data_IF_512762458632
#
_entry.id   IF_512762458632
#
_cell.length_a   1.000
_cell.length_b   1.000
_cell.length_c   1.000
_cell.angle_alpha   90.00
_cell.angle_beta   90.00
_cell.angle_gamma   90.00
#
_symmetry.space_group_name_H-M   'P 1'
#
loop_
_entity.id
_entity.type
_entity.pdbx_description
1 polymer ?
#
# COMPACT_ATOMS: atom_id res chain seq x y z
N UNK A 1 -35.79 -16.27 -25.32
CA UNK A 1 -34.65 -16.49 -24.71
C UNK A 1 -35.98 -16.51 -23.07
N UNK A 2 -36.04 -17.77 -22.68
CA UNK A 2 -36.64 -18.34 -21.03
C UNK A 2 -36.45 -17.35 -19.92
N UNK A 3 -37.14 -16.84 -19.12
CA UNK A 3 -37.04 -16.17 -18.38
C UNK A 3 -37.19 -16.79 -16.86
N UNK A 4 -37.04 -18.18 -17.18
CA UNK A 4 -37.55 -19.45 -16.13
C UNK A 4 -36.07 -19.80 -15.80
N UNK A 5 -34.84 -19.65 -16.73
CA UNK A 5 -33.36 -20.20 -16.47
C UNK A 5 -32.89 -18.52 -15.55
N UNK A 6 -33.15 -17.69 -16.07
CA UNK A 6 -32.43 -16.55 -14.93
C UNK A 6 -33.00 -16.17 -13.91
N UNK A 7 -33.95 -16.62 -13.77
CA UNK A 7 -34.96 -16.30 -12.02
C UNK A 7 -34.99 -17.48 -11.11
N UNK A 8 -34.25 -18.84 -11.83
CA UNK A 8 -34.18 -20.63 -10.99
C UNK A 8 -33.44 -19.73 -9.50
N UNK A 9 -34.15 -20.52 -8.56
CA UNK A 9 -33.79 -20.40 -6.97
C UNK A 9 -32.79 -20.90 -6.99
N UNK A 10 -32.15 -22.13 -7.49
CA UNK A 10 -31.01 -22.91 -7.45
C UNK A 10 -29.92 -22.48 -7.88
N UNK A 11 -29.67 -21.95 -9.14
CA UNK A 11 -29.18 -21.02 -10.25
C UNK A 11 -28.55 -19.90 -9.50
N UNK A 12 -29.75 -19.04 -8.77
CA UNK A 12 -29.10 -17.97 -7.97
C UNK A 12 -28.69 -18.07 -6.86
N UNK A 13 -28.73 -18.62 -6.05
CA UNK A 13 -27.94 -19.14 -5.07
C UNK A 13 -26.83 -19.80 -5.51
N UNK A 14 -26.47 -20.24 -6.82
CA UNK A 14 -24.70 -20.68 -7.05
C UNK A 14 -24.40 -19.42 -7.15
N UNK A 15 -24.80 -18.85 -8.01
CA UNK A 15 -24.71 -17.60 -8.29
C UNK A 15 -23.90 -16.75 -7.45
N UNK A 16 -24.84 -16.38 -6.63
CA UNK A 16 -24.42 -15.48 -5.16
C UNK A 16 -23.14 -16.16 -4.21
N UNK A 17 -23.20 -17.72 -4.23
CA UNK A 17 -21.97 -18.47 -3.51
C UNK A 17 -20.39 -18.50 -4.18
N UNK A 18 -20.69 -18.48 -6.14
CA UNK A 18 -19.67 -17.81 -7.08
C UNK A 18 -19.25 -16.40 -6.61
N UNK A 19 -20.07 -15.60 -6.60
CA UNK A 19 -19.67 -13.77 -6.24
C UNK A 19 -18.94 -14.04 -4.81
N UNK A 20 -19.78 -14.88 -3.77
CA UNK A 20 -18.73 -14.70 -2.35
C UNK A 20 -17.77 -15.19 -1.93
N UNK A 21 -17.12 -16.28 -2.91
CA UNK A 21 -16.20 -16.85 -3.33
C UNK A 21 -15.20 -15.92 -4.31
N UNK A 22 -15.37 -15.50 -5.33
CA UNK A 22 -14.54 -14.63 -6.18
C UNK A 22 -14.41 -12.95 -5.29
N UNK A 23 -15.52 -12.60 -4.63
CA UNK A 23 -15.31 -11.70 -3.48
C UNK A 23 -14.38 -11.80 -2.43
N UNK A 24 -14.02 -12.80 -1.50
CA UNK A 24 -12.90 -13.25 -0.42
C UNK A 24 -11.72 -13.54 -1.34
N UNK A 25 -11.74 -14.22 -2.49
CA UNK A 25 -10.45 -14.29 -3.03
C UNK A 25 -9.97 -12.98 -3.80
N UNK A 26 -10.79 -12.18 -4.20
CA UNK A 26 -10.20 -10.83 -4.74
C UNK A 26 -10.02 -9.60 -3.33
N UNK A 27 -10.55 -10.04 -2.23
CA UNK A 27 -10.10 -9.20 -1.27
C UNK A 27 -8.75 -9.62 -0.73
N UNK A 28 -8.07 -10.82 -0.60
CA UNK A 28 -7.12 -11.45 -0.34
C UNK A 28 -5.91 -10.80 -1.50
N UNK A 29 -6.28 -11.02 -2.78
CA UNK A 29 -5.27 -10.66 -3.86
C UNK A 29 -5.28 -9.25 -3.75
N UNK A 30 -6.07 -8.33 -3.05
CA UNK A 30 -5.56 -7.10 -2.68
C UNK A 30 -5.07 -6.89 -1.68
N UNK A 31 -5.13 -7.64 -0.37
CA UNK A 31 -3.99 -7.30 0.40
C UNK A 31 -2.68 -7.36 0.21
N UNK A 32 -2.33 -9.17 -0.74
CA UNK A 32 -0.84 -8.73 -1.38
C UNK A 32 -0.76 -7.93 -2.03
N UNK A 33 -1.27 -7.72 -3.28
CA UNK A 33 -0.67 -6.22 -3.93
C UNK A 33 -0.39 -5.10 -3.30
N UNK A 34 -1.23 -4.80 -2.07
CA UNK A 34 -1.05 -3.71 -1.23
C UNK A 34 0.37 -4.10 -0.18
N UNK A 35 0.73 -4.99 0.55
CA UNK A 35 1.65 -6.06 0.85
C UNK A 35 2.78 -5.40 -0.10
N UNK A 36 3.08 -6.15 -1.17
CA UNK A 36 3.87 -6.10 -2.10
C UNK A 36 4.74 -4.24 -3.09
N UNK A 37 3.26 -3.78 -2.23
CA UNK A 37 3.57 -2.52 -2.55
C UNK A 37 4.45 -1.62 -2.02
N UNK A 38 3.71 -1.67 0.00
CA UNK A 38 4.55 -1.40 0.53
C UNK A 38 5.80 -1.66 0.66
N UNK A 39 6.11 -3.14 0.20
CA UNK A 39 7.69 -3.42 0.07
C UNK A 39 8.36 -2.70 -0.86
N UNK A 40 8.00 -2.45 -1.49
CA UNK A 40 8.45 -1.46 -3.15
C UNK A 40 8.63 -0.61 -2.49
N UNK A 41 8.03 0.51 -1.47
CA UNK A 41 8.13 1.75 -1.32
C UNK A 41 9.06 1.65 -0.08
N UNK A 42 9.33 0.39 1.09
CA UNK A 42 10.42 0.65 1.64
C UNK A 42 11.61 0.81 1.00
N UNK A 43 11.42 -0.56 0.03
CA UNK A 43 13.01 -1.06 -0.25
C UNK A 43 13.36 0.52 -1.53
N UNK A 44 12.42 1.20 -2.15
CA UNK A 44 12.83 2.35 -2.74
C UNK A 44 13.59 3.27 -1.63
N UNK A 45 12.73 4.07 0.01
CA UNK A 45 13.16 4.55 0.43
C UNK A 45 14.47 4.31 1.63
N UNK A 46 14.65 3.03 1.33
CA UNK A 46 15.94 2.53 1.90
C UNK A 46 16.99 2.82 1.09
N UNK A 47 16.82 2.40 -0.12
CA UNK A 47 18.10 2.93 -1.46
C UNK A 47 17.92 4.03 -1.93
N UNK A 48 16.92 5.02 -1.65
CA UNK A 48 17.17 6.50 -1.68
C UNK A 48 18.13 7.07 -0.70
N UNK A 49 17.94 6.44 0.75
CA UNK A 49 18.40 7.41 1.90
C UNK A 49 19.71 7.12 1.66
N UNK A 50 19.92 5.27 1.39
CA UNK A 50 21.37 5.02 1.58
C UNK A 50 22.24 5.96 0.27
N UNK A 51 21.53 5.78 -0.92
CA UNK A 51 22.44 6.62 -2.00
C UNK A 51 23.02 8.16 -1.44
N UNK A 52 21.68 9.03 -0.92
CA UNK A 52 22.15 10.04 -0.60
C UNK A 52 22.92 10.16 0.78
N UNK A 53 23.21 9.54 1.39
CA UNK A 53 23.88 9.23 2.73
C UNK A 53 25.72 9.10 1.91
N UNK A 54 25.74 7.96 0.79
CA UNK A 54 27.13 7.93 0.04
C UNK A 54 27.47 9.75 -0.89
N UNK A 55 26.55 10.07 -1.76
CA UNK A 55 26.83 11.05 -2.48
C UNK A 55 27.09 12.46 -1.22
N UNK A 56 26.97 12.33 0.11
CA UNK A 56 27.45 13.55 1.06
C UNK A 56 28.55 13.22 1.53
N UNK A 57 28.90 12.10 2.09
CA UNK A 57 30.27 11.46 1.88
C UNK A 57 31.33 11.88 1.13
N UNK A 58 30.75 11.92 -0.47
CA UNK A 58 32.03 11.71 -1.11
C UNK A 58 32.01 13.41 -1.98
N UNK A 59 30.74 14.14 -1.13
CA UNK A 59 31.25 15.48 -1.70
C UNK A 59 31.55 16.32 -0.54
N UNK A 60 31.54 15.96 0.74
CA UNK A 60 32.79 16.00 1.65
C UNK A 60 33.72 15.37 1.68
N UNK A 61 34.05 14.66 0.79
CA UNK A 61 35.62 14.14 0.49
C UNK A 61 36.36 14.75 -0.57
N UNK A 62 35.19 14.96 -1.33
CA UNK A 62 35.57 16.33 -2.91
C UNK A 62 35.88 17.91 -2.69
N UNK A 63 35.19 18.34 -1.42
CA UNK A 63 35.20 19.29 -1.08
C UNK A 63 34.16 20.25 -1.66
N UNK A 64 33.27 19.64 -2.25
CA UNK A 64 31.99 20.30 -2.80
C UNK A 64 30.76 20.39 -1.72
N UNK A 65 30.35 21.59 -1.57
CA UNK A 65 29.44 21.93 -1.18
C UNK A 65 27.90 20.56 -0.75
N UNK A 66 27.38 20.42 0.91
CA UNK A 66 26.50 19.45 0.80
C UNK A 66 25.01 20.09 0.20
N UNK A 67 24.85 19.06 -0.60
CA UNK A 67 23.05 19.98 -0.48
C UNK A 67 22.13 19.74 0.39
N UNK A 68 21.59 19.89 1.36
CA UNK A 68 20.79 19.44 2.50
C UNK A 68 19.34 18.68 1.62
N UNK A 69 18.78 18.05 2.36
CA UNK A 69 17.84 17.10 1.97
C UNK A 69 16.79 17.75 1.87
N UNK A 70 16.36 18.68 2.07
CA UNK A 70 14.97 20.09 2.28
C UNK A 70 15.26 20.71 0.87
N UNK A 71 16.55 20.84 0.36
CA UNK A 71 17.17 21.78 -0.73
C UNK A 71 17.23 21.11 -1.79
N UNK A 72 16.99 20.01 -1.98
CA UNK A 72 16.62 19.21 -3.10
C UNK A 72 15.47 18.68 -3.38
N UNK A 73 15.03 19.04 -4.85
CA UNK A 73 13.39 19.25 -4.59
C UNK A 73 12.57 17.93 -4.97
N UNK A 74 13.62 16.92 -6.19
CA UNK A 74 13.29 15.14 -6.23
C UNK A 74 13.46 15.17 -4.61
N UNK A 75 14.36 14.70 -3.88
CA UNK A 75 14.04 14.10 -2.63
C UNK A 75 12.65 14.26 -1.89
N UNK A 76 12.47 16.07 -1.67
CA UNK A 76 11.57 16.58 -1.14
C UNK A 76 10.28 16.37 -2.34
N UNK A 77 10.13 15.94 -3.19
CA UNK A 77 9.18 15.54 -3.91
C UNK A 77 8.73 13.60 -3.52
N UNK A 78 9.65 12.81 -3.27
CA UNK A 78 9.46 11.76 -3.20
C UNK A 78 9.00 11.57 -1.42
N UNK A 79 9.29 12.32 -0.55
CA UNK A 79 8.95 11.63 0.93
C UNK A 79 7.47 12.35 0.68
N UNK A 80 7.36 13.45 0.20
CA UNK A 80 5.46 13.77 0.12
C UNK A 80 4.72 12.43 -0.73
N UNK A 81 5.03 11.54 -1.83
CA UNK A 81 4.46 11.10 -2.43
C UNK A 81 4.57 10.00 -1.62
N UNK A 82 5.58 9.81 -0.39
CA UNK A 82 5.53 8.72 0.90
C UNK A 82 4.52 9.00 1.91
N UNK A 83 4.39 10.29 2.40
CA UNK A 83 3.50 10.66 3.51
C UNK A 83 2.22 10.85 2.62
N UNK A 84 1.81 11.16 1.55
CA UNK A 84 0.77 11.34 0.81
C UNK A 84 -0.23 9.80 0.92
N UNK A 85 0.76 8.61 0.40
CA UNK A 85 0.83 7.39 0.34
C UNK A 85 0.23 6.42 2.11
N UNK A 86 0.94 6.90 2.61
CA UNK A 86 0.58 6.75 4.14
C UNK A 86 -0.45 7.13 4.78
N UNK A 87 -0.60 8.31 3.81
CA UNK A 87 -2.20 9.43 4.94
C UNK A 87 -3.42 7.94 4.04
N UNK A 88 -3.23 8.09 2.72
CA UNK A 88 -4.21 7.59 2.03
C UNK A 88 -4.75 6.05 2.38
N UNK A 89 -4.00 5.07 2.97
CA UNK A 89 -3.69 4.26 3.74
C UNK A 89 -4.91 4.37 5.10
N UNK A 90 -3.69 5.03 5.79
CA UNK A 90 -4.53 5.07 7.55
C UNK A 90 -5.76 5.77 7.08
N UNK A 91 -6.48 6.74 6.44
CA UNK A 91 -7.69 7.74 6.25
C UNK A 91 -8.64 6.15 5.83
N UNK A 92 -8.47 5.07 4.85
CA UNK A 92 -9.06 4.18 4.89
C UNK A 92 -9.64 3.19 5.96
N UNK A 93 -8.58 3.52 6.55
CA UNK A 93 -8.80 2.27 8.07
C UNK A 93 -9.63 2.76 9.18
N UNK A 94 -9.95 4.13 9.32
CA UNK A 94 -11.01 5.11 10.14
C UNK A 94 -12.30 4.85 9.37
N UNK A 95 -12.87 4.72 8.36
CA UNK A 95 -13.94 5.18 8.15
C UNK A 95 -15.29 3.81 7.94
N UNK A 96 -14.62 2.81 8.19
CA UNK A 96 -15.25 1.50 7.80
C UNK A 96 -15.58 0.72 9.46
N UNK A 97 -16.99 0.75 9.58
CA UNK A 97 -17.46 0.55 11.06
C UNK A 97 -17.17 -0.91 11.38
N UNK A 98 -17.38 -1.33 12.38
CA UNK A 98 -16.56 -2.73 13.06
C UNK A 98 -17.47 -4.00 13.01
N UNK A 99 -18.18 -4.42 11.56
CA UNK A 99 -19.34 -5.29 11.55
C UNK A 99 -18.74 -6.25 10.14
N UNK A 100 -17.43 -5.97 9.74
CA UNK A 100 -16.89 -7.08 8.87
C UNK A 100 -15.31 -7.36 9.10
N UNK A 101 -15.32 -8.25 9.10
CA UNK A 101 -14.18 -9.28 9.63
C UNK A 101 -12.67 -8.68 9.24
N UNK A 102 -11.51 -8.42 9.93
CA UNK A 102 -10.08 -8.06 10.01
C UNK A 102 -9.76 -6.90 8.70
N UNK A 103 -9.67 -5.92 9.02
CA UNK A 103 -9.68 -4.61 7.76
C UNK A 103 -7.99 -4.98 7.55
N UNK A 104 -8.01 -4.79 6.32
CA UNK A 104 -6.96 -5.22 5.43
C UNK A 104 -5.83 -3.96 5.96
N UNK A 105 -6.10 -3.12 5.88
CA UNK A 105 -5.24 -2.12 6.08
C UNK A 105 -4.94 -2.24 7.52
N UNK A 106 -5.90 -2.70 8.53
CA UNK A 106 -5.61 -2.66 10.31
C UNK A 106 -4.29 -3.64 10.11
N UNK A 107 -4.52 -4.63 8.96
CA UNK A 107 -3.71 -5.90 9.21
C UNK A 107 -1.70 -5.32 8.66
N UNK A 108 -1.84 -4.62 7.35
CA UNK A 108 -0.52 -4.14 6.91
C UNK A 108 0.08 -3.26 8.35
N UNK A 109 -0.57 -2.45 9.05
CA UNK A 109 -0.26 -1.09 10.13
C UNK A 109 0.28 -2.52 11.04
N UNK A 110 -0.11 -3.52 11.30
CA UNK A 110 0.50 -4.29 12.39
C UNK A 110 1.53 -4.52 12.21
N UNK A 111 1.98 -4.61 10.69
CA UNK A 111 3.45 -5.15 10.61
C UNK A 111 4.38 -3.92 10.55
N UNK A 112 3.47 -2.73 9.73
CA UNK A 112 4.58 -1.81 9.63
C UNK A 112 5.23 -1.44 11.34
N UNK A 113 5.00 -1.66 12.46
CA UNK A 113 5.55 -1.03 13.51
C UNK A 113 7.11 -1.72 14.20
N UNK A 114 8.11 -1.34 14.40
CA UNK A 114 9.34 -1.57 15.11
C UNK A 114 10.15 -1.85 13.26
N UNK A 115 10.65 -0.70 13.08
CA UNK A 115 12.52 -0.75 13.18
C UNK A 115 12.66 0.69 12.94
N UNK A 116 12.74 1.59 14.41
CA UNK A 116 13.91 2.50 15.19
C UNK A 116 15.12 1.98 15.28
#
# INVERSE_FOLDING_TARGET
MNLEDKANPMKLVSRIKKVQDEMSSLKEQCCELLAAKQDLMDKARATLVGNRSLLQRLQLSAGVPIIRDSDDPSYASFNQVIDEWTTQVRSRTEDESPESGEDINQMLFSAIVYDI
#
